data_IF_821941094950
#
_entry.id   IF_821941094950
#
_cell.length_a   1.000
_cell.length_b   1.000
_cell.length_c   1.000
_cell.angle_alpha   90.00
_cell.angle_beta   90.00
_cell.angle_gamma   90.00
#
_symmetry.space_group_name_H-M   'P 1'
#
loop_
_entity.id
_entity.type
_entity.pdbx_description
1 polymer ?
#
# COMPACT_ATOMS: atom_id res chain seq x y z
N UNK A 1 -1.62 11.93 7.14
CA UNK A 1 -1.62 10.80 5.90
C UNK A 1 -2.41 9.93 5.77
N UNK A 2 -3.06 9.60 6.59
CA UNK A 2 -3.39 8.09 6.85
C UNK A 2 -4.49 8.35 6.06
N UNK A 3 -5.28 9.03 5.20
CA UNK A 3 -6.87 9.25 5.07
C UNK A 3 -6.84 9.24 3.65
N UNK A 4 -5.85 9.97 2.91
CA UNK A 4 -5.96 10.18 1.74
C UNK A 4 -5.86 9.23 0.59
N UNK A 5 -5.56 7.83 0.90
CA UNK A 5 -5.16 6.44 -0.39
C UNK A 5 -6.47 6.16 -0.19
N UNK A 6 -7.41 5.92 1.15
CA UNK A 6 -8.59 5.61 0.89
C UNK A 6 -9.70 6.19 0.04
N UNK A 7 -9.57 7.30 -0.37
CA UNK A 7 -10.40 8.48 -0.49
C UNK A 7 -9.84 8.46 -2.19
N UNK A 8 -8.66 8.03 -2.58
CA UNK A 8 -8.30 7.79 -4.01
C UNK A 8 -9.33 6.52 -4.63
N UNK A 9 -8.76 5.97 -3.75
CA UNK A 9 -9.52 4.26 -3.93
C UNK A 9 -10.91 4.15 -4.29
N UNK A 10 -11.80 4.96 -3.47
CA UNK A 10 -13.25 4.95 -3.86
C UNK A 10 -13.58 5.97 -4.93
N UNK A 11 -12.73 7.42 -5.03
CA UNK A 11 -12.92 8.01 -6.66
C UNK A 11 -12.31 7.11 -7.57
N UNK A 12 -11.30 6.03 -7.51
CA UNK A 12 -11.23 5.84 -9.16
C UNK A 12 -12.16 4.20 -9.12
N UNK A 13 -13.07 3.85 -8.02
CA UNK A 13 -14.00 3.06 -8.23
C UNK A 13 -15.11 3.61 -9.10
N UNK A 14 -15.59 4.86 -8.44
CA UNK A 14 -16.57 5.36 -9.07
C UNK A 14 -16.11 6.27 -10.78
N UNK A 15 -14.75 6.78 -10.69
CA UNK A 15 -14.44 6.95 -11.98
C UNK A 15 -14.52 5.90 -13.32
N UNK A 16 -14.53 4.62 -12.36
CA UNK A 16 -14.82 3.61 -13.39
C UNK A 16 -15.81 3.10 -13.89
N UNK A 17 -16.86 3.59 -12.99
CA UNK A 17 -18.37 3.27 -13.30
C UNK A 17 -19.52 3.85 -12.22
N UNK A 18 -18.89 5.26 -11.48
CA UNK A 18 -20.05 5.97 -11.06
C UNK A 18 -21.52 5.51 -11.58
N UNK A 19 -22.14 5.60 -12.75
CA UNK A 19 -23.39 5.60 -12.21
C UNK A 19 -24.18 4.43 -12.13
N UNK A 20 -23.20 2.78 -12.29
CA UNK A 20 -23.61 1.88 -11.81
C UNK A 20 -23.30 2.08 -10.23
N UNK A 21 -22.20 2.27 -10.12
CA UNK A 21 -22.20 2.31 -8.28
C UNK A 21 -23.31 3.26 -7.48
N UNK A 22 -23.72 4.17 -7.95
CA UNK A 22 -24.79 5.27 -7.64
C UNK A 22 -26.21 4.69 -7.92
N UNK A 23 -26.55 3.74 -8.82
CA UNK A 23 -27.61 2.82 -8.93
C UNK A 23 -27.81 1.81 -7.22
N UNK A 24 -26.73 1.45 -6.92
CA UNK A 24 -26.72 0.17 -6.24
C UNK A 24 -26.37 1.28 -4.73
N UNK A 25 -25.82 2.63 -4.29
CA UNK A 25 -25.34 3.06 -2.76
C UNK A 25 -26.57 3.68 -2.97
N UNK A 26 -27.15 4.21 -4.35
CA UNK A 26 -28.39 4.98 -3.74
C UNK A 26 -29.77 4.76 -5.39
N UNK A 27 -30.45 3.72 -5.23
CA UNK A 27 -31.44 3.52 -5.89
C UNK A 27 -32.73 4.36 -6.28
N UNK A 28 -33.17 5.44 -4.99
CA UNK A 28 -34.09 6.01 -4.89
C UNK A 28 -33.80 7.55 -6.05
N UNK A 29 -32.74 7.73 -5.84
CA UNK A 29 -32.28 8.81 -6.67
C UNK A 29 -31.55 8.46 -7.88
N UNK A 30 -32.15 8.45 -9.40
CA UNK A 30 -31.43 8.41 -11.10
C UNK A 30 -31.01 8.96 -10.91
N UNK A 31 -29.36 8.13 -11.78
CA UNK A 31 -28.44 8.83 -12.04
C UNK A 31 -28.96 9.32 -13.47
N UNK A 32 -28.80 10.76 -13.59
CA UNK A 32 -28.78 11.38 -14.68
C UNK A 32 -27.84 11.51 -15.62
N UNK A 33 -26.66 12.62 -14.74
CA UNK A 33 -25.19 13.31 -15.28
C UNK A 33 -24.01 13.23 -14.39
N UNK A 34 -22.77 13.25 -14.62
CA UNK A 34 -21.65 13.64 -13.05
C UNK A 34 -22.03 15.05 -13.33
N UNK A 35 -22.09 15.01 -12.44
CA UNK A 35 -21.47 16.83 -10.82
C UNK A 35 -20.68 17.18 -11.48
N UNK A 36 -20.14 18.44 -10.55
CA UNK A 36 -19.04 18.39 -10.51
C UNK A 36 -18.53 18.62 -8.96
N UNK A 37 -16.85 18.44 -9.16
CA UNK A 37 -16.53 18.00 -7.49
C UNK A 37 -15.82 18.92 -6.92
N UNK A 38 -15.53 20.14 -8.22
CA UNK A 38 -14.61 21.49 -7.41
C UNK A 38 -15.57 22.09 -7.48
N UNK A 39 -15.98 22.26 -5.73
CA UNK A 39 -16.72 23.32 -5.18
C UNK A 39 -16.39 24.91 -5.06
N UNK A 40 -16.23 25.30 -5.82
CA UNK A 40 -16.12 27.22 -5.59
C UNK A 40 -16.55 28.01 -4.43
N UNK A 41 -15.82 28.25 -3.32
CA UNK A 41 -16.22 28.86 -2.78
C UNK A 41 -15.76 30.48 -2.87
N UNK A 42 -15.85 31.46 -1.75
CA UNK A 42 -15.61 32.93 -2.60
C UNK A 42 -14.35 33.34 -1.99
N UNK A 43 -13.48 34.02 -2.89
CA UNK A 43 -12.12 34.21 -3.25
C UNK A 43 -11.11 33.23 -2.42
N UNK A 44 -11.11 32.29 -1.12
CA UNK A 44 -10.18 31.94 -0.87
C UNK A 44 -10.03 30.10 0.12
N UNK A 45 -10.99 29.43 -0.48
CA UNK A 45 -11.12 28.32 -0.47
C UNK A 45 -11.92 27.39 -1.15
N UNK A 46 -11.20 26.10 -2.16
CA UNK A 46 -11.36 25.13 -2.85
C UNK A 46 -12.05 24.19 -2.31
N UNK A 47 -13.02 23.98 -2.36
CA UNK A 47 -13.89 22.65 -1.38
C UNK A 47 -13.42 21.67 -2.65
N UNK A 48 -13.21 20.35 -2.42
CA UNK A 48 -13.87 19.21 -3.25
C UNK A 48 -14.53 17.96 -2.49
N UNK A 49 -15.55 18.15 -3.35
CA UNK A 49 -16.40 16.87 -3.07
C UNK A 49 -15.40 15.16 -3.55
N UNK A 50 -16.14 14.39 -3.08
CA UNK A 50 -15.11 13.34 -3.33
C UNK A 50 -16.41 12.61 -5.01
N UNK A 51 -17.47 12.67 -4.85
CA UNK A 51 -18.02 12.39 -6.36
C UNK A 51 -19.63 12.99 -5.98
N UNK A 52 -20.21 13.71 -7.35
CA UNK A 52 -21.44 14.28 -7.52
C UNK A 52 -21.62 13.99 -8.62
N UNK A 53 -23.38 13.63 -8.59
CA UNK A 53 -24.44 13.72 -9.75
C UNK A 53 -25.43 14.43 -9.58
N UNK A 54 -26.19 14.60 -10.94
CA UNK A 54 -27.28 14.97 -10.78
C UNK A 54 -28.15 14.27 -11.66
N UNK A 55 -29.43 13.92 -10.43
CA UNK A 55 -30.30 13.06 -10.89
C UNK A 55 -31.21 13.49 -12.12
N UNK A 56 -31.70 12.46 -12.74
CA UNK A 56 -31.85 12.23 -14.00
C UNK A 56 -33.05 13.49 -14.15
N UNK A 57 -34.60 13.65 -12.91
CA UNK A 57 -35.21 14.90 -13.01
C UNK A 57 -34.55 16.25 -12.83
N UNK A 58 -33.46 16.22 -12.64
CA UNK A 58 -32.21 17.47 -12.37
C UNK A 58 -32.87 18.33 -11.10
N UNK A 59 -33.81 17.82 -10.40
CA UNK A 59 -34.32 18.60 -9.08
C UNK A 59 -33.08 18.24 -8.26
N UNK A 60 -32.22 17.30 -8.03
CA UNK A 60 -30.93 17.26 -6.94
C UNK A 60 -29.77 17.09 -7.75
N UNK A 61 -28.82 17.70 -6.58
CA UNK A 61 -27.52 16.79 -6.82
C UNK A 61 -27.27 16.30 -5.35
N UNK A 62 -26.64 14.86 -5.80
CA UNK A 62 -26.13 14.29 -5.07
C UNK A 62 -25.06 14.23 -4.94
N UNK A 63 -24.17 14.34 -3.56
CA UNK A 63 -23.35 14.63 -2.86
C UNK A 63 -22.64 13.30 -1.93
N UNK A 64 -22.00 12.06 -2.60
CA UNK A 64 -21.10 11.21 -1.87
C UNK A 64 -19.69 11.30 -1.46
N UNK A 65 -19.98 11.42 -0.49
CA UNK A 65 -18.26 11.41 0.73
C UNK A 65 -18.04 10.07 1.08
N UNK A 66 -16.68 9.86 1.20
CA UNK A 66 -16.08 8.49 1.11
C UNK A 66 -15.50 8.59 2.94
N UNK A 67 -16.16 8.09 3.73
CA UNK A 67 -15.35 7.98 4.90
C UNK A 67 -14.94 6.51 5.45
N UNK A 68 -13.55 6.47 6.12
CA UNK A 68 -13.16 4.80 6.40
C UNK A 68 -13.76 4.41 7.90
N UNK A 69 -14.07 5.53 8.88
CA UNK A 69 -14.74 5.49 9.94
C UNK A 69 -16.36 6.65 10.02
N UNK A 70 -16.56 6.29 11.31
CA UNK A 70 -17.83 7.50 11.26
C UNK A 70 -17.27 8.78 11.49
N UNK A 71 -18.06 9.20 10.44
CA UNK A 71 -18.03 11.01 10.11
C UNK A 71 -18.16 11.48 12.00
N UNK A 72 -16.92 12.35 12.50
CA UNK A 72 -17.22 13.43 13.52
C UNK A 72 -18.36 14.36 13.35
N UNK A 73 -18.22 15.60 14.03
CA UNK A 73 -18.76 16.52 13.81
C UNK A 73 -17.80 18.01 13.31
N UNK A 74 -16.89 17.70 13.08
CA UNK A 74 -15.84 18.64 12.04
C UNK A 74 -16.58 18.01 10.15
N UNK A 75 -16.07 16.49 10.80
CA UNK A 75 -16.50 15.97 9.06
C UNK A 75 -17.89 16.47 8.34
N UNK A 76 -19.13 16.29 9.24
CA UNK A 76 -20.68 16.55 8.85
C UNK A 76 -20.80 18.19 8.92
N UNK A 77 -19.61 18.62 9.59
CA UNK A 77 -19.81 20.28 9.36
C UNK A 77 -19.10 20.67 8.02
N UNK A 78 -18.15 19.89 7.62
CA UNK A 78 -17.51 20.22 6.26
C UNK A 78 -18.33 19.60 5.18
N UNK A 79 -19.40 18.66 5.32
CA UNK A 79 -20.32 17.99 4.33
C UNK A 79 -21.19 19.25 3.77
N UNK A 80 -21.77 19.73 5.38
CA UNK A 80 -22.61 20.44 5.13
C UNK A 80 -22.33 21.57 4.65
N UNK A 81 -20.86 22.34 4.61
CA UNK A 81 -20.96 23.41 3.80
C UNK A 81 -20.61 23.04 2.07
N UNK A 82 -20.15 22.12 1.67
CA UNK A 82 -20.31 21.41 0.49
C UNK A 82 -21.52 21.18 0.00
N UNK A 83 -22.59 20.83 0.74
CA UNK A 83 -24.13 20.72 0.33
C UNK A 83 -24.31 22.36 0.09
N UNK A 84 -23.78 23.05 0.81
CA UNK A 84 -24.06 25.10 0.61
C UNK A 84 -24.00 25.57 -0.28
N UNK A 85 -22.82 25.38 -0.91
CA UNK A 85 -21.96 25.97 -1.79
C UNK A 85 -22.27 24.95 -2.99
N UNK A 86 -22.91 23.99 -3.06
CA UNK A 86 -23.44 23.18 -4.44
C UNK A 86 -24.75 23.64 -4.74
N UNK A 87 -25.48 23.95 -3.73
CA UNK A 87 -26.89 24.54 -3.98
C UNK A 87 -27.27 25.73 -4.19
N UNK A 88 -26.04 26.82 -3.43
CA UNK A 88 -25.55 28.08 -3.95
C UNK A 88 -25.36 27.81 -5.58
N UNK A 89 -24.15 27.53 -5.87
CA UNK A 89 -23.80 27.31 -7.17
C UNK A 89 -24.72 26.95 -8.76
N UNK A 90 -25.63 25.58 -8.42
CA UNK A 90 -26.21 25.36 -9.33
C UNK A 90 -27.62 25.72 -9.04
N UNK A 91 -28.26 25.84 -7.68
CA UNK A 91 -29.51 26.32 -7.28
C UNK A 91 -30.40 25.45 -7.46
N UNK A 92 -30.11 24.02 -6.85
CA UNK A 92 -30.66 22.80 -7.04
C UNK A 92 -30.69 22.25 -5.29
N UNK A 93 -31.31 21.26 -4.99
CA UNK A 93 -31.56 20.73 -3.92
C UNK A 93 -30.30 19.88 -3.76
N UNK A 94 -29.47 19.65 -2.51
CA UNK A 94 -28.57 18.94 -2.43
C UNK A 94 -29.00 17.64 -1.07
N UNK A 95 -28.70 15.93 -1.95
CA UNK A 95 -28.75 15.37 -1.12
C UNK A 95 -27.15 14.95 -0.82
N UNK A 96 -26.75 14.70 0.80
CA UNK A 96 -25.24 14.33 0.80
C UNK A 96 -25.55 12.86 1.83
N UNK A 97 -24.59 11.94 0.29
CA UNK A 97 -24.96 10.33 1.67
C UNK A 97 -23.24 10.23 1.52
N UNK A 98 -23.04 9.87 2.91
CA UNK A 98 -21.90 9.39 3.55
C UNK A 98 -21.43 8.05 3.14
N UNK A 99 -20.68 7.26 2.19
CA UNK A 99 -20.89 6.04 2.19
C UNK A 99 -19.32 5.45 3.14
N UNK A 100 -19.87 4.21 4.16
CA UNK A 100 -18.29 4.18 5.59
C UNK A 100 -18.14 2.87 5.10
N UNK A 101 -17.29 2.33 5.68
CA UNK A 101 -16.57 1.25 6.00
C UNK A 101 -16.94 0.59 7.08
N UNK A 102 -17.46 1.30 7.93
CA UNK A 102 -18.12 0.88 9.68
C UNK A 102 -19.40 0.22 9.49
N UNK A 103 -19.42 -0.61 10.63
CA UNK A 103 -20.61 -1.33 10.29
C UNK A 103 -21.70 -1.12 11.02
N UNK A 104 -22.45 -0.87 10.30
CA UNK A 104 -23.50 0.26 10.79
C UNK A 104 -25.06 -0.12 10.00
N UNK A 105 -26.56 0.09 10.40
CA UNK A 105 -27.18 0.19 9.16
C UNK A 105 -27.31 1.58 8.80
N UNK A 106 -27.57 1.01 7.15
CA UNK A 106 -28.38 2.43 6.82
C UNK A 106 -29.29 3.51 7.30
N UNK A 107 -28.99 4.08 7.42
CA UNK A 107 -29.52 5.63 8.70
C UNK A 107 -29.16 6.98 8.35
N UNK A 108 -30.36 7.92 8.47
CA UNK A 108 -30.59 8.87 8.53
C UNK A 108 -30.22 9.83 10.03
N UNK A 109 -28.99 10.74 9.51
CA UNK A 109 -28.30 11.53 10.55
C UNK A 109 -28.86 13.09 10.47
N UNK A 110 -29.20 13.58 11.84
CA UNK A 110 -29.15 14.63 11.93
C UNK A 110 -28.40 15.45 12.43
N UNK A 111 -27.76 16.79 11.40
CA UNK A 111 -26.82 17.05 12.27
C UNK A 111 -27.41 18.94 12.46
N UNK A 112 -27.65 19.12 13.76
CA UNK A 112 -27.69 20.30 14.02
C UNK A 112 -26.93 21.36 14.62
N UNK A 113 -26.93 22.95 13.91
CA UNK A 113 -25.72 23.21 13.84
C UNK A 113 -26.73 24.95 14.71
N UNK A 114 -27.47 24.51 15.44
CA UNK A 114 -28.45 25.76 16.26
C UNK A 114 -30.00 25.53 16.13
N UNK A 115 -30.03 26.86 14.78
CA UNK A 115 -31.69 27.08 14.85
C UNK A 115 -32.01 26.41 13.40
N UNK A 116 -30.80 25.37 12.74
CA UNK A 116 -30.87 25.29 11.51
C UNK A 116 -30.60 23.22 11.51
N UNK A 117 -31.13 21.98 10.63
CA UNK A 117 -31.00 20.76 11.02
C UNK A 117 -30.01 20.78 8.89
N UNK A 118 -29.52 19.70 9.05
CA UNK A 118 -28.91 19.25 7.80
C UNK A 118 -29.30 17.45 7.94
N UNK A 119 -29.89 16.77 7.22
CA UNK A 119 -29.99 15.50 6.82
C UNK A 119 -28.59 14.71 6.18
N UNK A 120 -27.95 14.25 6.43
CA UNK A 120 -27.02 12.85 6.00
C UNK A 120 -27.63 11.59 5.78
N UNK A 121 -27.55 10.86 4.61
CA UNK A 121 -27.66 9.72 4.76
C UNK A 121 -26.69 8.64 4.58
N UNK A 122 -26.27 8.11 5.77
CA UNK A 122 -25.23 7.10 6.02
C UNK A 122 -25.20 5.69 5.53
N UNK A 123 -24.75 5.36 4.77
CA UNK A 123 -24.40 3.85 3.84
C UNK A 123 -23.41 3.45 4.38
N UNK A 124 -23.40 1.97 4.27
CA UNK A 124 -22.36 1.26 4.80
C UNK A 124 -22.32 0.19 3.85
N UNK A 125 -20.44 0.09 3.62
CA UNK A 125 -20.09 -1.24 2.70
C UNK A 125 -20.11 -2.29 2.87
N UNK A 126 -20.30 -2.24 4.11
CA UNK A 126 -20.65 -3.91 5.07
C UNK A 126 -21.79 -3.91 5.37
N UNK A 127 -23.55 -3.34 4.34
CA UNK A 127 -24.31 -4.09 4.03
C UNK A 127 -24.47 -4.70 2.83
N UNK A 128 -23.24 -4.88 2.25
CA UNK A 128 -22.85 -5.34 0.84
C UNK A 128 -22.35 -6.88 1.29
N UNK A 129 -22.55 -7.73 0.33
CA UNK A 129 -21.62 -9.23 0.87
C UNK A 129 -20.90 -9.48 -0.33
N UNK A 130 -19.58 -9.07 -0.23
CA UNK A 130 -18.56 -9.33 -0.63
C UNK A 130 -18.20 -10.67 -1.30
N UNK A 131 -18.51 -11.68 -0.75
CA UNK A 131 -18.24 -13.33 -0.94
C UNK A 131 -19.32 -13.27 -2.11
N UNK A 132 -20.55 -13.02 -2.20
CA UNK A 132 -21.25 -13.43 -3.18
C UNK A 132 -20.84 -12.68 -4.18
N UNK A 133 -20.49 -11.06 -4.47
CA UNK A 133 -20.06 -10.53 -5.40
C UNK A 133 -18.70 -11.08 -6.25
N UNK A 134 -18.26 -11.47 -5.24
CA UNK A 134 -16.85 -12.07 -5.91
C UNK A 134 -16.80 -13.20 -6.50
N UNK A 135 -17.83 -14.28 -5.82
CA UNK A 135 -18.12 -15.71 -6.96
C UNK A 135 -18.31 -15.14 -7.85
N UNK A 136 -19.29 -14.13 -7.94
CA UNK A 136 -20.06 -13.68 -9.77
C UNK A 136 -19.01 -13.50 -10.32
N UNK A 137 -18.30 -12.64 -10.13
CA UNK A 137 -17.35 -12.26 -10.97
C UNK A 137 -16.21 -13.67 -10.95
N UNK A 138 -15.97 -14.48 -10.15
CA UNK A 138 -14.86 -15.30 -10.41
C UNK A 138 -15.65 -16.03 -11.25
N UNK A 139 -16.48 -16.65 -11.50
CA UNK A 139 -17.37 -17.68 -12.23
C UNK A 139 -17.36 -16.98 -14.15
N UNK A 140 -17.73 -15.58 -14.26
CA UNK A 140 -17.41 -14.74 -15.54
C UNK A 140 -16.05 -14.74 -16.08
N UNK A 141 -14.65 -14.60 -15.17
CA UNK A 141 -13.22 -14.91 -15.04
C UNK A 141 -13.23 -16.57 -15.84
N UNK A 142 -13.36 -17.43 -14.99
CA UNK A 142 -13.56 -18.98 -14.97
C UNK A 142 -14.28 -19.43 -16.37
N UNK A 143 -15.60 -18.92 -16.87
CA UNK A 143 -16.23 -19.30 -17.77
C UNK A 143 -15.83 -18.42 -19.55
N UNK A 144 -14.46 -17.42 -18.98
CA UNK A 144 -13.88 -16.63 -20.10
C UNK A 144 -15.09 -15.40 -20.17
N UNK A 145 -16.43 -15.45 -19.78
CA UNK A 145 -16.83 -14.19 -19.98
C UNK A 145 -16.57 -12.90 -19.90
N UNK A 146 -17.25 -12.03 -20.43
CA UNK A 146 -16.74 -10.59 -20.46
C UNK A 146 -16.64 -9.65 -19.33
N UNK A 147 -15.68 -9.36 -18.75
CA UNK A 147 -15.70 -8.43 -17.09
C UNK A 147 -15.49 -7.03 -18.03
N UNK A 148 -16.67 -6.36 -17.59
CA UNK A 148 -17.08 -5.13 -17.92
C UNK A 148 -17.17 -4.11 -17.07
N UNK A 149 -16.95 -3.33 -16.82
CA UNK A 149 -16.55 -1.81 -16.25
C UNK A 149 -17.54 -1.52 -14.65
N UNK A 150 -18.46 -2.59 -14.73
CA UNK A 150 -19.58 -2.52 -13.57
C UNK A 150 -18.71 -3.50 -12.91
N UNK A 151 -18.21 -5.41 -13.48
CA UNK A 151 -17.23 -5.99 -12.55
C UNK A 151 -16.38 -5.15 -12.12
N UNK A 152 -15.05 -4.23 -12.89
CA UNK A 152 -13.98 -3.81 -12.57
C UNK A 152 -14.40 -2.75 -11.20
N UNK A 153 -15.67 -1.67 -11.18
CA UNK A 153 -15.56 -0.94 -10.48
C UNK A 153 -16.29 -1.80 -9.01
N UNK A 154 -17.18 -2.71 -8.91
CA UNK A 154 -17.52 -3.68 -7.90
C UNK A 154 -15.91 -4.65 -7.02
N UNK A 155 -15.23 -4.59 -8.09
CA UNK A 155 -13.73 -5.29 -7.39
C UNK A 155 -12.73 -4.58 -6.17
N UNK A 156 -13.30 -3.28 -7.04
CA UNK A 156 -12.28 -2.14 -5.94
C UNK A 156 -13.19 -1.86 -4.53
N UNK A 157 -14.31 -2.19 -4.74
CA UNK A 157 -15.14 -1.68 -3.04
C UNK A 157 -15.12 -3.49 -2.40
N UNK A 158 -15.12 -4.88 -3.38
CA UNK A 158 -15.55 -5.90 -2.46
C UNK A 158 -14.38 -5.86 -1.07
N UNK A 159 -13.57 -5.49 -0.99
CA UNK A 159 -12.59 -5.55 0.37
C UNK A 159 -13.03 -5.09 1.24
N UNK A 160 -14.17 -3.82 1.20
CA UNK A 160 -14.50 -3.17 2.41
C UNK A 160 -15.83 -3.93 2.87
N UNK A 161 -16.40 -4.89 1.91
CA UNK A 161 -17.79 -5.08 1.92
C UNK A 161 -17.78 -6.37 3.24
N UNK A 162 -18.67 -6.61 3.60
CA UNK A 162 -18.89 -8.03 4.36
C UNK A 162 -18.77 -9.15 4.11
N UNK A 163 -17.92 -10.11 4.35
CA UNK A 163 -17.46 -11.12 4.29
C UNK A 163 -17.20 -12.28 5.49
N UNK A 164 -17.34 -13.79 5.06
CA UNK A 164 -17.07 -14.86 6.75
C UNK A 164 -15.65 -15.17 6.55
N UNK A 165 -14.83 -14.31 5.64
CA UNK A 165 -13.25 -14.16 5.20
C UNK A 165 -12.64 -13.40 6.32
N UNK A 166 -11.69 -13.13 6.52
CA UNK A 166 -10.92 -11.44 6.71
C UNK A 166 -10.51 -10.78 5.88
N UNK A 167 -10.36 -8.98 6.10
CA UNK A 167 -10.22 -8.07 5.31
C UNK A 167 -8.73 -8.90 4.33
N UNK A 168 -7.98 -8.95 4.48
CA UNK A 168 -6.49 -9.18 4.30
C UNK A 168 -7.14 -10.62 3.16
N UNK A 169 -7.28 -11.40 3.71
CA UNK A 169 -7.73 -12.74 3.00
C UNK A 169 -8.67 -12.59 1.33
N UNK A 170 -9.76 -11.74 1.54
CA UNK A 170 -10.79 -11.22 0.64
C UNK A 170 -10.04 -10.39 -0.51
N UNK A 171 -9.17 -9.41 0.00
CA UNK A 171 -8.42 -8.37 -1.01
C UNK A 171 -7.31 -9.21 -1.49
N UNK A 172 -6.67 -10.24 -1.24
CA UNK A 172 -5.98 -11.11 -1.63
C UNK A 172 -7.00 -11.67 -2.71
N UNK A 173 -7.99 -12.58 -2.75
CA UNK A 173 -8.83 -13.29 -3.59
C UNK A 173 -9.14 -12.54 -4.93
N UNK A 174 -9.29 -11.00 -4.09
CA UNK A 174 -9.56 -9.93 -5.31
C UNK A 174 -8.60 -9.58 -6.01
N UNK A 175 -7.29 -9.50 -5.42
CA UNK A 175 -5.84 -9.47 -5.93
C UNK A 175 -5.79 -10.74 -7.11
N UNK A 176 -6.22 -11.99 -6.66
CA UNK A 176 -5.66 -12.78 -7.43
C UNK A 176 -6.68 -12.98 -8.83
N UNK A 177 -7.89 -12.32 -8.38
CA UNK A 177 -9.08 -12.19 -9.92
C UNK A 177 -8.32 -11.21 -10.65
N UNK A 178 -8.11 -10.24 -10.36
CA UNK A 178 -8.02 -9.02 -11.13
C UNK A 178 -6.85 -9.76 -11.73
N UNK A 179 -5.30 -10.15 -11.91
CA UNK A 179 -4.43 -10.29 -12.59
C UNK A 179 -5.09 -11.30 -13.21
N UNK A 180 -5.88 -12.48 -13.60
CA UNK A 180 -6.40 -13.36 -14.31
C UNK A 180 -7.32 -12.88 -15.38
N UNK A 181 -8.10 -11.67 -15.01
CA UNK A 181 -8.88 -10.54 -15.94
C UNK A 181 -8.23 -10.74 -17.42
N UNK A 182 -8.31 -10.97 -18.41
CA UNK A 182 -8.09 -10.71 -19.79
C UNK A 182 -8.55 -9.52 -20.49
N UNK A 183 -7.91 -8.61 -20.16
CA UNK A 183 -8.05 -7.51 -20.91
C UNK A 183 -7.31 -6.33 -20.52
N UNK A 184 -7.14 -5.63 -21.41
CA UNK A 184 -5.31 -4.67 -21.46
C UNK A 184 -6.48 -3.21 -21.65
N UNK A 185 -7.68 -3.16 -20.35
CA UNK A 185 -8.13 -1.39 -20.53
C UNK A 185 -7.95 -0.61 -19.45
N UNK A 186 -7.90 0.50 -19.68
CA UNK A 186 -7.19 1.53 -18.74
C UNK A 186 -7.79 1.47 -17.41
N UNK A 187 -9.11 1.07 -17.31
CA UNK A 187 -9.71 0.54 -16.17
C UNK A 187 -9.34 -0.35 -15.23
N UNK A 188 -9.19 -1.17 -16.18
CA UNK A 188 -8.37 -2.72 -15.46
C UNK A 188 -6.78 -2.05 -14.91
N UNK A 189 -5.71 -1.25 -15.72
CA UNK A 189 -4.86 -0.49 -15.08
C UNK A 189 -5.29 0.34 -13.68
N UNK A 190 -6.04 1.31 -13.70
CA UNK A 190 -6.59 1.90 -12.82
C UNK A 190 -7.11 1.08 -11.66
N UNK A 191 -7.78 0.28 -11.68
CA UNK A 191 -8.20 -1.08 -10.74
C UNK A 191 -6.71 -1.37 -10.18
N UNK A 192 -5.91 -1.95 -11.30
CA UNK A 192 -4.01 -2.55 -10.47
C UNK A 192 -3.93 -1.78 -9.58
N UNK A 193 -3.42 -0.63 -9.93
CA UNK A 193 -2.56 0.77 -9.57
C UNK A 193 -3.82 1.03 -8.29
N UNK A 194 -4.63 0.71 -7.52
CA UNK A 194 -5.68 1.31 -6.83
C UNK A 194 -5.23 0.12 -6.18
N UNK A 195 -5.28 -1.08 -6.05
CA UNK A 195 -4.51 -2.26 -5.35
C UNK A 195 -3.93 -2.49 -4.83
N UNK A 196 -2.58 -1.71 -5.50
CA UNK A 196 -1.30 -1.41 -5.05
C UNK A 196 -1.16 -0.34 -3.67
N UNK A 197 -2.11 0.57 -3.94
CA UNK A 197 -2.27 1.49 -2.61
C UNK A 197 -2.66 1.17 -1.36
N UNK A 198 -3.49 -0.07 -1.82
CA UNK A 198 -3.88 -0.65 -0.27
C UNK A 198 -3.43 -1.90 0.05
N UNK A 199 -2.49 -2.54 -0.71
CA UNK A 199 -1.37 -3.74 -0.07
C UNK A 199 -1.01 -3.50 1.93
N UNK A 200 -0.47 -2.71 1.67
CA UNK A 200 -0.01 -1.59 3.20
C UNK A 200 -1.01 -2.03 4.10
N UNK A 201 -2.67 -1.24 3.45
CA UNK A 201 -3.62 -1.49 4.45
C UNK A 201 -4.18 -2.87 4.66
N UNK A 202 -4.09 -3.92 4.30
CA UNK A 202 -4.65 -4.76 3.75
C UNK A 202 -4.41 -6.08 4.01
N UNK A 203 -2.49 -6.00 4.09
CA UNK A 203 -1.47 -7.40 4.13
C UNK A 203 -0.81 -6.77 5.31
N UNK A 204 -0.70 -6.72 5.97
CA UNK A 204 0.26 -6.74 7.78
C UNK A 204 2.02 -7.52 7.42
N UNK A 205 1.61 -8.83 6.92
CA UNK A 205 3.18 -9.36 7.04
C UNK A 205 4.17 -8.82 5.44
N UNK A 206 5.37 -8.29 5.64
CA UNK A 206 5.62 -7.46 4.27
C UNK A 206 6.60 -8.52 3.17
N UNK A 207 6.66 -9.81 3.90
CA UNK A 207 6.61 -11.06 2.44
C UNK A 207 5.40 -11.23 1.55
N UNK A 208 4.68 -11.33 2.45
CA UNK A 208 3.17 -11.74 1.84
C UNK A 208 2.79 -10.13 1.14
N UNK A 209 3.32 -8.90 1.33
CA UNK A 209 2.99 -7.59 0.38
C UNK A 209 4.07 -7.57 -0.57
N UNK A 210 5.16 -8.36 -0.76
CA UNK A 210 5.97 -8.55 -2.31
C UNK A 210 5.16 -9.39 -3.13
N UNK A 211 4.64 -10.54 -2.53
CA UNK A 211 3.90 -11.29 -3.09
C UNK A 211 2.46 -11.04 -3.71
N UNK A 212 2.16 -10.31 -3.18
CA UNK A 212 0.98 -9.69 -3.50
C UNK A 212 1.36 -8.72 -5.21
N UNK A 213 2.31 -7.73 -4.30
CA UNK A 213 2.94 -6.72 -5.09
C UNK A 213 3.04 -7.58 -6.59
N UNK A 214 3.54 -8.45 -6.69
CA UNK A 214 3.90 -9.23 -7.85
C UNK A 214 3.15 -9.88 -9.15
N UNK A 215 2.04 -10.41 -7.63
CA UNK A 215 1.06 -11.01 -8.61
C UNK A 215 0.10 -9.95 -9.34
N UNK A 216 0.02 -8.81 -8.81
CA UNK A 216 -0.55 -7.16 -9.73
C UNK A 216 0.23 -6.80 -11.03
N UNK A 217 1.42 -6.96 -10.52
CA UNK A 217 2.40 -6.40 -11.56
C UNK A 217 2.55 -7.29 -12.66
N UNK A 218 2.28 -8.67 -12.68
CA UNK A 218 3.01 -9.10 -13.27
C UNK A 218 2.14 -9.23 -14.64
N UNK A 219 3.18 -8.82 -16.06
CA UNK A 219 3.06 -8.82 -17.11
C UNK A 219 2.43 -6.94 -17.60
N UNK A 220 3.15 -5.70 -16.78
CA UNK A 220 2.73 -4.39 -16.61
C UNK A 220 3.80 -3.81 -16.46
N UNK A 221 4.40 -3.25 -17.87
CA UNK A 221 5.38 -2.19 -17.53
C UNK A 221 4.68 -0.96 -17.17
N UNK A 222 3.80 -0.24 -17.31
CA UNK A 222 3.06 0.76 -16.96
C UNK A 222 2.85 0.80 -15.44
N UNK A 223 3.15 -0.23 -14.83
CA UNK A 223 2.70 -0.81 -13.52
C UNK A 223 4.02 -0.54 -12.42
N UNK A 224 5.22 -0.96 -13.12
CA UNK A 224 6.23 -1.07 -12.43
C UNK A 224 6.99 0.44 -12.57
N UNK A 225 6.65 1.19 -13.78
CA UNK A 225 7.14 2.37 -13.33
C UNK A 225 6.18 3.22 -12.68
N UNK A 226 5.17 3.29 -11.93
CA UNK A 226 4.09 3.46 -11.23
C UNK A 226 4.79 3.39 -9.65
N UNK A 227 5.01 2.15 -9.59
CA UNK A 227 5.69 1.45 -7.94
C UNK A 227 6.95 2.07 -8.31
N UNK A 228 8.36 2.07 -9.15
CA UNK A 228 9.09 2.77 -8.79
C UNK A 228 9.05 4.50 -8.84
N UNK A 229 8.11 5.39 -9.15
CA UNK A 229 7.82 6.51 -8.90
C UNK A 229 7.23 6.51 -7.52
N UNK A 230 6.46 6.18 -7.18
CA UNK A 230 5.24 6.19 -6.32
C UNK A 230 6.55 5.60 -4.91
N UNK A 231 7.56 4.77 -4.81
CA UNK A 231 8.22 4.50 -4.23
C UNK A 231 9.41 4.73 -3.52
N UNK A 232 9.96 5.39 -4.90
CA UNK A 232 10.83 5.69 -5.27
C UNK A 232 12.21 5.81 -3.79
N UNK A 233 11.59 6.73 -3.00
CA UNK A 233 11.98 7.35 -1.66
C UNK A 233 12.20 6.13 -0.79
N UNK A 234 11.11 5.28 -0.38
CA UNK A 234 11.52 4.10 0.12
C UNK A 234 11.92 2.93 -0.19
N UNK A 235 12.57 3.09 -1.41
CA UNK A 235 13.23 1.57 -2.41
C UNK A 235 14.48 2.88 -1.57
N UNK A 236 15.30 3.62 -2.23
CA UNK A 236 16.40 4.53 -1.88
C UNK A 236 16.66 4.05 -0.09
N UNK A 237 15.53 4.70 0.67
CA UNK A 237 16.10 4.69 2.12
C UNK A 237 16.35 3.32 2.19
N UNK A 238 15.42 2.05 1.61
CA UNK A 238 15.69 0.54 1.87
C UNK A 238 17.37 0.21 1.00
N UNK A 239 17.67 0.81 0.25
CA UNK A 239 18.65 0.81 -0.62
C UNK A 239 20.38 1.24 0.39
N UNK A 240 20.12 2.38 1.13
CA UNK A 240 20.69 3.06 1.87
C UNK A 240 20.84 2.26 3.11
N UNK A 241 20.32 1.54 3.82
CA UNK A 241 19.95 1.11 4.71
C UNK A 241 20.48 -0.40 4.69
N UNK A 242 20.50 -0.92 3.41
CA UNK A 242 21.66 -2.09 3.29
C UNK A 242 22.64 -1.89 2.81
N UNK A 243 22.76 -0.43 2.13
CA UNK A 243 24.18 -0.49 2.20
C UNK A 243 25.08 -0.49 3.26
N UNK A 244 24.67 0.58 4.20
CA UNK A 244 25.34 0.67 5.44
C UNK A 244 25.37 -0.67 6.23
N UNK A 245 24.38 -1.17 5.99
CA UNK A 245 24.71 -2.81 6.73
C UNK A 245 25.57 -3.46 5.96
N UNK A 246 25.46 -3.39 4.80
CA UNK A 246 27.02 -4.11 4.44
C UNK A 246 28.18 -3.79 4.30
N UNK A 247 28.55 -2.71 4.38
CA UNK A 247 29.52 -2.04 5.30
C UNK A 247 29.84 -2.03 6.43
N UNK A 248 29.00 -2.18 7.03
CA UNK A 248 28.96 -2.17 8.75
C UNK A 248 29.69 -3.86 8.59
N UNK A 249 29.21 -5.12 8.08
CA UNK A 249 29.55 -6.22 8.17
C UNK A 249 30.49 -6.73 7.51
N UNK A 250 30.86 -5.79 6.62
CA UNK A 250 32.42 -6.25 5.56
C UNK A 250 33.38 -5.57 6.49
N UNK A 251 33.31 -4.30 7.11
CA UNK A 251 34.30 -3.98 8.57
C UNK A 251 34.70 -4.36 9.18
N UNK A 252 33.43 -5.12 10.10
CA UNK A 252 33.40 -6.07 11.27
C UNK A 252 34.54 -7.25 10.87
N UNK A 253 34.08 -7.97 9.40
CA UNK A 253 34.74 -8.99 9.64
C UNK A 253 36.40 -9.16 8.56
N UNK A 254 36.22 -7.95 8.14
CA UNK A 254 37.83 -7.02 7.77
C UNK A 254 38.86 -6.97 8.79
N UNK A 255 38.05 -6.55 9.94
CA UNK A 255 38.91 -5.88 10.98
C UNK A 255 39.28 -8.11 11.92
N UNK A 256 38.15 -8.51 11.90
CA UNK A 256 38.09 -9.97 12.21
C UNK A 256 39.56 -10.30 11.86
N UNK A 257 39.83 -10.68 10.21
CA UNK A 257 40.34 -11.40 9.42
C UNK A 257 41.65 -10.58 9.37
N UNK A 258 42.15 -9.16 9.79
CA UNK A 258 43.04 -8.82 9.62
C UNK A 258 44.01 -8.78 11.64
N UNK A 259 43.27 -9.01 12.24
CA UNK A 259 43.61 -9.53 14.26
C UNK A 259 44.06 -10.98 13.88
N UNK A 260 43.68 -11.63 13.46
CA UNK A 260 43.55 -13.15 13.17
C UNK A 260 44.96 -13.25 12.55
N UNK A 261 45.41 -12.45 11.22
CA UNK A 261 46.13 -12.68 10.20
C UNK A 261 47.31 -12.21 10.64
N UNK A 262 47.26 -10.73 11.34
CA UNK A 262 48.01 -10.31 12.38
C UNK A 262 48.91 -10.79 13.25
N UNK A 263 47.86 -11.17 14.47
CA UNK A 263 48.80 -12.31 15.36
C UNK A 263 49.42 -13.57 15.08
N UNK A 264 48.90 -14.43 14.44
CA UNK A 264 49.52 -15.43 13.28
C UNK A 264 51.08 -14.92 12.21
N UNK A 265 51.37 -14.08 11.56
CA UNK A 265 52.31 -13.33 11.63
C UNK A 265 53.01 -12.80 12.67
N UNK A 266 52.86 -12.26 13.20
CA UNK A 266 53.41 -11.71 14.93
C UNK A 266 54.04 -12.65 15.47
N UNK A 267 53.39 -13.76 15.80
CA UNK A 267 54.09 -15.13 16.69
C UNK A 267 55.04 -15.59 15.88
N UNK A 268 54.85 -15.43 14.58
CA UNK A 268 55.81 -16.57 13.55
C UNK A 268 56.84 -15.46 13.61
N UNK A 269 56.70 -14.56 13.11
CA UNK A 269 58.01 -13.49 13.52
C UNK A 269 59.33 -13.79 14.87
N UNK A 270 57.83 -13.83 15.65
CA UNK A 270 58.74 -13.87 17.19
C UNK A 270 59.37 -14.98 17.27
N UNK A 271 58.84 -15.98 17.12
CA UNK A 271 59.35 -17.17 16.56
C UNK A 271 60.73 -17.22 16.44
N UNK A 272 60.41 -16.61 15.08
CA UNK A 272 62.03 -16.90 14.16
C UNK A 272 63.22 -15.80 14.74
N UNK A 273 62.59 -14.85 15.74
CA UNK A 273 63.80 -13.72 15.81
C UNK A 273 64.51 -14.30 16.84
N UNK A 274 63.83 -15.46 17.97
CA UNK A 274 64.00 -15.79 19.10
C UNK A 274 64.80 -17.43 19.02
N UNK A 275 64.53 -17.93 17.38
CA UNK A 275 65.56 -19.12 17.26
C UNK A 275 66.51 -18.38 16.48
N UNK A 276 67.12 -17.49 15.62
CA UNK A 276 67.90 -16.91 15.18
C UNK A 276 69.10 -16.59 16.27
N UNK A 277 67.89 -15.88 17.41
CA UNK A 277 69.32 -15.32 19.03
C UNK A 277 69.82 -17.06 19.03
N UNK A 278 69.32 -17.93 19.29
CA UNK A 278 69.42 -18.61 20.16
C UNK A 278 70.43 -19.57 19.06
N UNK A 279 70.32 -19.97 18.26
CA UNK A 279 71.16 -20.26 17.33
C UNK A 279 73.03 -19.26 16.65
N UNK A 280 72.73 -18.30 17.36
CA UNK A 280 73.74 -16.89 17.36
C UNK A 280 74.39 -17.47 18.72
N UNK A 281 73.42 -17.76 19.71
CA UNK A 281 74.16 -17.99 21.00
C UNK A 281 75.45 -19.20 21.35
N UNK A 282 75.48 -20.26 20.26
CA UNK A 282 75.39 -21.97 20.05
C UNK A 282 74.68 -22.72 20.88
N UNK A 283 73.72 -22.74 20.66
CA UNK A 283 72.37 -23.82 21.33
C UNK A 283 72.24 -24.32 20.30
N UNK A 284 72.54 -25.88 20.40
CA UNK A 284 72.00 -26.96 19.48
C UNK A 284 70.85 -26.91 18.74
N UNK A 285 70.58 -27.57 17.66
CA UNK A 285 69.70 -27.09 16.97
C UNK A 285 68.68 -28.35 17.37
N UNK A 286 68.87 -29.29 17.48
CA UNK A 286 68.28 -29.97 18.49
C UNK A 286 67.33 -29.94 19.83
N UNK A 287 68.63 -28.52 21.19
CA UNK A 287 67.36 -28.54 21.75
C UNK A 287 66.94 -27.26 21.64
N UNK A 288 67.07 -26.24 20.68
CA UNK A 288 66.12 -25.59 19.73
C UNK A 288 64.73 -26.15 19.61
N UNK A 289 64.87 -27.39 18.50
CA UNK A 289 63.47 -27.92 18.03
C UNK A 289 62.68 -28.39 19.34
N UNK A 290 63.39 -29.02 20.34
CA UNK A 290 62.49 -29.13 21.71
C UNK A 290 61.79 -28.26 21.80
N UNK A 291 62.47 -27.18 21.87
CA UNK A 291 61.96 -25.90 23.01
C UNK A 291 60.53 -25.05 21.92
N UNK A 292 60.92 -25.36 20.91
CA UNK A 292 60.06 -24.21 19.95
C UNK A 292 59.09 -25.26 19.02
N UNK A 293 59.15 -26.75 19.05
CA UNK A 293 58.35 -27.61 18.31
C UNK A 293 58.86 -27.48 16.91
N UNK A 294 59.23 -26.68 16.21
CA UNK A 294 59.61 -26.52 15.39
C UNK A 294 60.67 -27.31 14.71
N UNK A 295 60.39 -28.01 13.31
CA UNK A 295 61.59 -28.93 12.40
C UNK A 295 62.95 -28.38 12.63
N UNK A 296 63.76 -29.45 12.52
CA UNK A 296 65.30 -29.31 12.39
C UNK A 296 65.59 -28.34 10.98
N UNK A 297 64.57 -28.74 9.67
CA UNK A 297 65.14 -28.11 8.42
C UNK A 297 64.32 -26.84 8.49
N UNK A 298 63.43 -26.62 9.23
CA UNK A 298 62.86 -24.79 9.17
C UNK A 298 63.94 -24.33 10.39
N UNK A 299 64.46 -24.78 11.35
CA UNK A 299 65.88 -24.26 12.00
C UNK A 299 67.26 -24.06 11.15
N UNK A 300 67.04 -24.80 10.73
CA UNK A 300 68.28 -24.43 9.64
C UNK A 300 68.34 -24.20 8.57
N UNK A 301 66.83 -23.09 7.99
CA UNK A 301 66.76 -22.45 7.17
C UNK A 301 66.97 -21.01 7.97
N UNK A 302 66.84 -20.79 8.96
CA UNK A 302 66.73 -19.74 9.72
C UNK A 302 68.12 -19.27 10.34
N UNK A 303 69.57 -20.44 10.19
CA UNK A 303 70.85 -19.94 10.33
C UNK A 303 71.46 -18.75 9.49
#
# INVERSE_FOLDING_TARGET
MKGKEHDAHFKNAFQINGPYLSSIINPEDEFGEIGPTEIISNKYNNYRADYTYFTKDKEYIINIEFQTNLPNSEDYFRFYIYASNLHINYKKKVKTIILCTENIKNETYVYNFGKGDYEFILKSLKNYNGDKKLKIIKKKVINNKEINNKDLAILLLIPYMNSVNIAETLFEKVCQITNNIKTDSLNKNILKASQITLIEKFIKHKSKQKEIMEIITMNSELLNEFIEEKYAEKIEETRQKAIKKGIKEGIEQGIEQGIEQGIEQGIEQGEEKIIKKLLKQGIPTETIQKATGKTLEQIEKLK
#
